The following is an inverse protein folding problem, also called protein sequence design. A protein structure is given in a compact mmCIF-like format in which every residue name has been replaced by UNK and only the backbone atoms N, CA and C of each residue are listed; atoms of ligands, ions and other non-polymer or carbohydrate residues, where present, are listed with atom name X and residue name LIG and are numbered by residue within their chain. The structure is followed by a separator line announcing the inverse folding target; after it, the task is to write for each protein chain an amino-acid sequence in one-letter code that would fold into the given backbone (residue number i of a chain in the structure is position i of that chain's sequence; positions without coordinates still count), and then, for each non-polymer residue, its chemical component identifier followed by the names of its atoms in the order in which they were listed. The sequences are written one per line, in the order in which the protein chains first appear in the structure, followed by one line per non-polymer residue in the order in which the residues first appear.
data_IF_648150802675
#
_entry.id   IF_648150802675
#
_cell.length_a   1.000
_cell.length_b   1.000
_cell.length_c   1.000
_cell.angle_alpha   90.00
_cell.angle_beta   90.00
_cell.angle_gamma   90.00
#
_symmetry.space_group_name_H-M   'P 1'
#
loop_
_entity.id
_entity.type
_entity.pdbx_description
1 polymer ?
#
# COMPACT_ATOMS: atom_id res chain seq x y z
N UNK A 1 -13.22 25.10 -12.76
CA UNK A 1 -13.46 24.78 -11.87
C UNK A 1 -11.92 25.67 -10.77
N UNK A 2 -12.36 26.37 -9.49
CA UNK A 2 -11.22 26.33 -9.05
C UNK A 2 -10.84 25.08 -7.85
N UNK A 3 -10.12 24.10 -8.18
CA UNK A 3 -9.69 23.39 -7.47
C UNK A 3 -8.66 23.97 -5.91
N UNK A 4 -9.07 24.08 -4.78
CA UNK A 4 -8.31 24.13 -3.72
C UNK A 4 -6.57 23.73 -3.89
N UNK A 5 -5.47 24.21 -3.65
CA UNK A 5 -4.35 23.85 -3.60
C UNK A 5 -4.23 22.08 -3.24
N UNK A 6 -4.76 22.14 -1.58
CA UNK A 6 -4.62 20.36 -1.28
C UNK A 6 -4.95 19.80 -1.83
N UNK A 7 -6.20 19.91 -3.21
CA UNK A 7 -6.78 18.91 -3.41
C UNK A 7 -6.53 18.90 -5.26
N UNK A 8 -5.52 19.74 -5.17
CA UNK A 8 -4.86 19.47 -6.93
C UNK A 8 -3.97 18.06 -7.31
N UNK A 9 -3.11 17.84 -5.77
CA UNK A 9 -2.36 16.47 -6.01
C UNK A 9 -3.16 15.68 -5.89
N UNK A 10 -4.29 15.42 -5.18
CA UNK A 10 -5.27 14.44 -4.66
C UNK A 10 -6.21 13.68 -5.94
N UNK A 11 -6.41 14.82 -6.82
CA UNK A 11 -6.89 14.33 -7.96
C UNK A 11 -6.03 13.64 -9.11
N UNK A 12 -4.70 14.31 -8.58
CA UNK A 12 -3.66 13.48 -9.89
C UNK A 12 -3.64 12.28 -9.18
N UNK A 13 -3.33 12.19 -8.27
CA UNK A 13 -3.51 10.50 -7.28
C UNK A 13 -4.61 10.01 -7.75
N UNK A 14 -5.82 10.41 -7.68
CA UNK A 14 -7.05 9.31 -8.06
C UNK A 14 -7.05 8.90 -9.21
N UNK A 15 -6.60 10.00 -10.42
CA UNK A 15 -6.70 9.82 -11.56
C UNK A 15 -5.73 8.77 -11.90
N UNK A 16 -4.59 8.69 -11.47
CA UNK A 16 -3.58 7.86 -11.80
C UNK A 16 -3.89 6.18 -11.63
N UNK A 17 -4.73 5.87 -9.67
CA UNK A 17 -4.16 4.70 -9.18
C UNK A 17 -5.96 4.67 -9.92
N UNK A 18 -6.82 4.98 -10.37
CA UNK A 18 -8.23 4.64 -11.40
C UNK A 18 -7.79 4.24 -12.65
N UNK A 19 -6.49 4.73 -12.56
CA UNK A 19 -6.97 4.54 -14.17
C UNK A 19 -5.69 3.26 -14.36
N UNK A 20 -4.44 3.05 -13.46
CA UNK A 20 -3.27 1.91 -13.10
C UNK A 20 -4.20 1.09 -12.92
N UNK A 21 -5.36 0.61 -12.02
CA UNK A 21 -6.51 -0.34 -11.78
C UNK A 21 -6.64 -1.23 -12.83
N UNK A 22 -6.93 -0.47 -14.48
CA UNK A 22 -7.00 -1.45 -15.49
C UNK A 22 -5.86 -2.57 -15.82
N UNK A 23 -6.12 -3.85 -16.19
CA UNK A 23 -5.43 -4.41 -16.56
C UNK A 23 -4.47 -3.88 -17.46
N UNK A 24 -3.25 -4.33 -17.99
CA UNK A 24 -2.36 -3.41 -18.96
C UNK A 24 -1.83 -1.92 -19.23
N UNK A 25 -3.07 -1.30 -17.86
CA UNK A 25 -2.20 0.28 -17.94
C UNK A 25 -1.37 0.59 -16.92
N UNK A 26 0.18 0.30 -17.40
CA UNK A 26 0.93 0.40 -16.32
C UNK A 26 1.02 1.95 -16.20
N UNK A 27 1.38 2.82 -16.98
CA UNK A 27 1.81 4.11 -16.65
C UNK A 27 0.28 5.28 -17.28
N UNK A 28 0.25 6.46 -16.97
CA UNK A 28 -0.55 7.92 -17.23
C UNK A 28 0.09 9.28 -17.76
N UNK A 29 0.10 9.28 -18.76
CA UNK A 29 0.61 10.93 -19.12
C UNK A 29 -0.63 11.96 -19.54
N UNK A 30 -0.77 12.85 -18.35
CA UNK A 30 -1.22 13.78 -18.47
C UNK A 30 -1.41 14.73 -19.20
N UNK A 31 -1.74 15.53 -20.28
CA UNK A 31 -2.18 16.65 -20.74
C UNK A 31 -2.67 17.85 -20.30
N UNK A 32 -2.42 19.06 -20.49
CA UNK A 32 -2.92 20.37 -20.24
C UNK A 32 -3.01 21.53 -21.63
N UNK A 33 -3.40 22.07 -21.94
CA UNK A 33 -3.95 22.32 -23.14
C UNK A 33 -2.83 21.96 -24.32
N UNK A 34 -2.76 20.53 -24.56
CA UNK A 34 -1.80 20.14 -25.30
C UNK A 34 0.11 19.65 -24.84
N UNK A 35 0.17 20.39 -23.51
CA UNK A 35 1.51 20.12 -22.97
C UNK A 35 1.54 18.85 -22.10
N UNK A 36 2.36 17.79 -22.28
CA UNK A 36 2.32 16.94 -21.08
C UNK A 36 2.69 18.15 -19.69
N UNK A 37 1.80 17.70 -18.61
CA UNK A 37 1.72 18.60 -17.31
C UNK A 37 3.04 18.05 -16.76
N UNK A 38 3.67 19.09 -16.45
CA UNK A 38 5.22 18.85 -15.52
C UNK A 38 4.98 19.42 -14.14
N UNK A 39 4.09 20.11 -13.90
CA UNK A 39 4.12 21.20 -12.95
C UNK A 39 2.83 21.55 -12.62
N UNK A 40 1.82 20.81 -11.29
CA UNK A 40 0.84 21.51 -11.00
C UNK A 40 0.27 23.00 -11.29
N UNK A 41 -0.82 23.57 -11.45
CA UNK A 41 -0.69 25.16 -11.69
C UNK A 41 -0.67 25.81 -10.32
N UNK A 42 -0.81 25.64 -9.42
CA UNK A 42 -1.34 26.06 -8.44
C UNK A 42 -0.60 25.88 -7.21
N UNK A 43 -0.35 24.28 -6.74
CA UNK A 43 0.74 24.11 -5.88
C UNK A 43 2.28 24.00 -6.02
N UNK A 44 2.43 24.28 -6.92
CA UNK A 44 3.65 24.26 -8.24
C UNK A 44 4.54 22.89 -7.66
N UNK A 45 3.57 21.85 -7.43
CA UNK A 45 4.50 20.62 -7.38
C UNK A 45 4.91 20.24 -8.42
N UNK A 46 6.22 19.55 -8.97
CA UNK A 46 6.34 18.71 -10.14
C UNK A 46 6.51 17.05 -9.92
N UNK A 47 5.43 17.06 -11.11
CA UNK A 47 5.28 15.44 -11.77
C UNK A 47 6.34 15.37 -12.79
N UNK A 48 6.52 13.99 -12.31
CA UNK A 48 6.94 13.02 -13.49
C UNK A 48 6.23 12.92 -14.71
N UNK A 49 6.62 13.24 -16.18
CA UNK A 49 6.29 13.14 -17.31
C UNK A 49 4.92 11.78 -17.25
N UNK A 50 5.61 10.61 -16.87
CA UNK A 50 4.83 9.14 -16.90
C UNK A 50 4.54 9.51 -15.38
N UNK A 51 3.70 9.08 -15.02
CA UNK A 51 2.59 8.68 -13.59
C UNK A 51 2.34 6.93 -13.54
N UNK A 52 3.22 6.12 -12.67
CA UNK A 52 2.74 5.33 -12.43
C UNK A 52 2.05 5.00 -10.98
N UNK A 53 1.56 3.75 -10.72
CA UNK A 53 1.25 3.65 -8.81
C UNK A 53 2.14 3.94 -7.81
N UNK A 54 3.70 4.05 -8.26
CA UNK A 54 4.61 4.36 -7.50
C UNK A 54 4.42 5.87 -7.02
N UNK A 55 3.90 7.01 -7.67
CA UNK A 55 3.32 8.09 -7.47
C UNK A 55 2.65 8.33 -6.17
N UNK A 56 2.09 7.34 -5.78
CA UNK A 56 0.90 7.33 -4.26
C UNK A 56 -0.41 7.74 -4.34
N UNK A 57 -1.15 7.55 -3.45
CA UNK A 57 -2.17 7.80 -3.39
C UNK A 57 -2.83 8.37 -1.79
N UNK A 58 -3.34 9.16 -1.62
CA UNK A 58 -3.74 9.47 -0.11
C UNK A 58 -2.46 9.62 0.61
N UNK A 59 -1.72 10.29 0.24
CA UNK A 59 -0.19 10.94 0.59
C UNK A 59 -0.34 11.32 2.03
N UNK A 60 0.57 10.58 2.91
CA UNK A 60 0.87 11.21 4.33
C UNK A 60 2.58 11.78 4.19
N UNK A 61 2.63 12.58 4.96
CA UNK A 61 4.18 12.98 5.08
C UNK A 61 4.63 13.47 6.11
N UNK A 62 5.69 12.42 6.54
CA UNK A 62 6.70 12.46 8.17
C UNK A 62 8.14 12.32 7.31
N UNK A 63 8.49 13.61 6.50
CA UNK A 63 9.86 13.23 6.37
C UNK A 63 10.81 14.62 6.98
N UNK A 64 11.75 14.09 7.63
CA UNK A 64 12.70 15.17 8.41
C UNK A 64 14.07 15.66 7.61
N UNK A 65 14.11 14.81 6.53
CA UNK A 65 15.36 15.25 5.72
C UNK A 65 15.02 15.21 4.09
N UNK A 66 15.45 15.81 3.08
CA UNK A 66 15.08 15.86 1.79
C UNK A 66 15.86 14.68 1.15
N UNK A 67 16.88 13.95 1.80
CA UNK A 67 17.69 12.78 1.31
C UNK A 67 17.06 11.24 1.73
N UNK A 68 16.90 10.63 0.87
CA UNK A 68 16.38 9.21 1.34
C UNK A 68 15.10 9.00 1.81
N UNK A 69 14.23 9.72 0.54
CA UNK A 69 12.83 9.32 0.24
C UNK A 69 11.90 8.52 0.41
N UNK A 70 11.33 7.83 1.26
CA UNK A 70 10.77 6.40 0.54
C UNK A 70 9.51 7.07 0.62
N UNK A 71 8.65 5.92 -0.23
CA UNK A 71 7.35 5.69 -0.54
C UNK A 71 6.89 4.14 -0.38
N UNK A 72 5.94 4.15 1.05
CA UNK A 72 4.96 2.54 1.14
C UNK A 72 3.84 2.93 1.04
N UNK A 73 3.07 2.36 -0.11
CA UNK A 73 1.73 1.91 -0.41
C UNK A 73 0.87 0.95 1.05
N UNK A 74 -0.08 1.58 1.40
CA UNK A 74 -0.56 0.65 2.88
C UNK A 74 -1.75 0.79 2.88
N UNK A 75 -2.75 -0.33 2.54
CA UNK A 75 -3.75 -0.82 2.58
C UNK A 75 -4.50 -1.14 4.24
N UNK A 76 -5.56 -0.38 4.20
CA UNK A 76 -6.03 -0.13 5.40
C UNK A 76 -7.43 -0.08 5.14
N UNK A 77 -8.28 -0.52 5.97
CA UNK A 77 -10.02 -0.81 6.07
C UNK A 77 -10.99 0.61 6.53
N UNK A 78 -11.80 0.91 6.03
CA UNK A 78 -12.42 1.89 6.56
C UNK A 78 -14.21 1.49 6.38
N UNK A 79 -14.91 1.77 7.12
CA UNK A 79 -16.27 1.83 7.06
C UNK A 79 -17.17 2.81 6.76
N UNK A 80 -18.34 2.89 5.66
CA UNK A 80 -19.14 3.54 4.80
C UNK A 80 -20.14 2.84 5.27
N UNK A 81 -21.50 3.17 5.74
CA UNK A 81 -22.88 2.80 5.54
C UNK A 81 -22.83 0.96 5.35
N UNK A 82 -22.11 0.93 6.61
CA UNK A 82 -22.09 -0.85 7.17
C UNK A 82 -21.22 -1.09 5.95
N UNK A 83 -20.43 -0.92 5.17
CA UNK A 83 -19.57 -1.77 4.23
C UNK A 83 -17.81 -1.42 4.61
N UNK A 84 -17.45 -2.05 4.28
CA UNK A 84 -15.82 -1.99 4.49
C UNK A 84 -15.34 -2.07 3.21
N UNK A 85 -14.45 -1.06 3.31
CA UNK A 85 -13.47 -0.62 2.13
C UNK A 85 -11.95 -1.08 2.23
N UNK A 86 -11.18 -1.20 1.25
CA UNK A 86 -9.79 -1.31 1.30
C UNK A 86 -9.12 0.46 1.29
N UNK A 87 -8.59 0.77 1.92
CA UNK A 87 -8.22 2.43 1.57
C UNK A 87 -6.65 2.41 1.41
N UNK A 88 -5.98 2.60 0.21
CA UNK A 88 -4.97 2.72 0.18
C UNK A 88 -3.94 4.08 0.78
N UNK A 89 -3.00 3.94 1.57
CA UNK A 89 -2.39 5.14 1.86
C UNK A 89 -0.58 5.17 1.69
N UNK A 90 -0.48 6.13 1.11
CA UNK A 90 1.19 6.32 0.55
C UNK A 90 1.68 6.93 1.85
N UNK A 91 2.93 6.11 2.82
CA UNK A 91 3.40 6.96 3.32
C UNK A 91 4.76 7.90 2.92
N UNK A 92 4.80 8.60 2.84
CA UNK A 92 6.09 9.45 2.51
C UNK A 92 7.09 10.12 3.68
N UNK A 93 8.66 8.51 3.81
CA UNK A 93 9.27 8.87 4.87
C UNK A 93 10.94 9.00 4.57
N UNK A 94 11.61 8.72 5.51
CA UNK A 94 13.03 8.27 5.29
C UNK A 94 13.31 7.23 5.76
N UNK A 95 12.22 6.49 6.39
CA UNK A 95 12.34 4.84 6.84
C UNK A 95 12.81 4.35 5.40
N UNK A 96 13.92 3.57 5.32
CA UNK A 96 15.10 2.63 4.53
C UNK A 96 14.90 1.42 4.44
N UNK A 97 13.87 1.07 5.83
CA UNK A 97 13.80 -0.77 6.29
C UNK A 97 12.61 -1.03 4.97
N UNK A 98 13.24 -2.34 4.91
CA UNK A 98 12.16 -3.39 4.34
C UNK A 98 10.70 -2.85 4.22
N UNK A 99 10.13 -2.40 3.17
CA UNK A 99 9.09 -2.38 2.96
C UNK A 99 7.34 -2.56 3.75
N UNK A 100 7.89 -4.60 3.93
CA UNK A 100 7.21 -5.48 4.71
C UNK A 100 6.74 -5.05 5.77
N UNK A 101 8.09 -4.83 6.40
CA UNK A 101 8.40 -4.30 7.57
C UNK A 101 7.51 -3.02 8.39
N UNK A 102 8.04 -2.09 7.23
CA UNK A 102 7.02 -0.97 7.63
C UNK A 102 5.62 -1.13 7.47
N UNK A 103 4.56 -2.35 6.85
CA UNK A 103 3.97 -2.67 6.14
C UNK A 103 3.60 -3.20 7.47
N UNK A 104 4.29 -4.28 8.01
CA UNK A 104 3.27 -4.97 9.59
C UNK A 104 3.41 -3.86 10.41
N UNK A 105 4.77 -3.22 10.84
CA UNK A 105 4.77 -2.06 11.87
C UNK A 105 3.55 -1.33 11.58
N UNK A 106 2.87 -0.58 10.51
CA UNK A 106 1.57 0.45 10.41
C UNK A 106 0.66 -0.53 10.50
N UNK A 107 0.01 -1.67 10.04
CA UNK A 107 -1.30 -2.63 10.45
C UNK A 107 -0.85 -3.19 11.76
N UNK A 108 -0.06 -3.10 12.41
CA UNK A 108 -0.18 -3.26 14.02
C UNK A 108 0.26 -2.28 14.78
N UNK A 109 0.06 -1.19 14.31
CA UNK A 109 0.34 -0.53 15.29
C UNK A 109 -1.01 0.71 15.64
N UNK A 110 -1.01 1.25 16.95
CA UNK A 110 -2.44 1.78 17.25
C UNK A 110 -2.46 2.85 16.88
N UNK A 111 -1.54 3.60 16.39
CA UNK A 111 -1.96 5.04 15.49
C UNK A 111 -2.82 4.97 14.58
N UNK A 112 -3.36 4.08 13.70
CA UNK A 112 -4.27 4.01 13.02
C UNK A 112 -5.40 3.97 13.51
N UNK A 113 -6.31 4.43 14.83
CA UNK A 113 -6.90 4.38 15.54
C UNK A 113 -7.09 6.46 15.79
N UNK A 114 -6.35 6.85 15.15
CA UNK A 114 -6.19 8.57 15.04
C UNK A 114 -7.07 8.98 13.46
N UNK A 115 -6.89 7.65 13.18
CA UNK A 115 -8.14 8.64 11.80
C UNK A 115 -9.49 7.68 11.57
N UNK A 116 -10.00 7.68 10.52
CA UNK A 116 -11.37 6.64 10.64
C UNK A 116 -10.76 5.06 9.48
N UNK A 117 -9.44 5.15 10.01
CA UNK A 117 -9.04 3.92 9.28
C UNK A 117 -8.73 2.71 10.43
N UNK A 118 -8.80 1.70 9.63
CA UNK A 118 -9.13 0.12 10.56
C UNK A 118 -7.79 -0.84 9.87
N UNK A 119 -7.26 -1.42 11.18
CA UNK A 119 -6.58 -2.68 10.92
C UNK A 119 -7.13 -3.76 11.92
N UNK A 120 -7.53 -5.47 11.23
CA UNK A 120 -7.22 -5.99 12.12
C UNK A 120 -6.28 -6.96 12.71
N UNK A 121 -4.56 -6.35 11.91
CA UNK A 121 -3.78 -7.37 12.15
C UNK A 121 -3.51 -7.14 13.81
N UNK A 122 -3.25 -8.34 14.39
CA UNK A 122 -2.82 -7.92 15.81
C UNK A 122 -1.53 -7.51 16.26
N UNK A 123 -1.41 -6.13 17.17
CA UNK A 123 -0.18 -5.78 17.34
C UNK A 123 0.42 -6.32 18.25
N UNK A 124 0.22 -7.78 18.15
CA UNK A 124 1.50 -8.39 19.13
C UNK A 124 2.27 -8.94 17.81
N UNK A 125 1.75 -8.88 16.32
CA UNK A 125 2.11 -9.64 15.55
C UNK A 125 3.53 -9.16 14.73
N UNK A 126 4.43 -9.99 14.75
CA UNK A 126 5.69 -9.95 14.68
C UNK A 126 6.28 -10.71 13.19
N UNK A 127 6.92 -9.85 12.03
CA UNK A 127 7.45 -10.53 11.03
C UNK A 127 8.67 -11.01 12.37
N UNK A 128 8.94 -12.47 11.24
CA UNK A 128 10.25 -13.78 11.65
C UNK A 128 11.14 -13.55 10.58
N UNK A 129 10.66 -13.41 9.58
CA UNK A 129 11.47 -13.44 8.12
C UNK A 129 10.80 -12.95 6.69
N UNK A 130 11.79 -12.53 5.96
CA UNK A 130 11.20 -12.37 4.56
C UNK A 130 12.34 -13.19 3.76
N UNK A 131 11.30 -13.43 2.74
CA UNK A 131 12.35 -14.16 1.54
C UNK A 131 12.02 -14.38 0.00
N UNK A 132 12.55 -13.65 -0.63
CA UNK A 132 11.49 -13.10 -2.02
C UNK A 132 12.82 -13.95 -3.03
N UNK A 133 11.23 -14.74 -3.68
CA UNK A 133 12.13 -15.86 -4.93
C UNK A 133 11.21 -15.68 -5.69
N UNK A 134 12.08 -15.49 -7.01
CA UNK A 134 11.30 -15.55 -8.13
C UNK A 134 10.65 -14.53 -8.29
N UNK A 135 8.81 -14.99 -8.23
CA UNK A 135 8.03 -14.31 -8.28
C UNK A 135 7.02 -13.71 -7.13
N UNK A 136 7.81 -14.69 -5.85
CA UNK A 136 6.92 -15.15 -4.83
C UNK A 136 7.51 -14.64 -3.83
N UNK A 137 6.87 -13.97 -2.86
CA UNK A 137 7.43 -12.78 -1.59
C UNK A 137 6.51 -13.79 -0.66
N UNK A 138 8.22 -14.68 0.22
CA UNK A 138 7.38 -15.50 1.02
C UNK A 138 7.63 -14.77 2.77
N UNK A 139 6.71 -14.23 3.79
CA UNK A 139 6.83 -14.17 4.57
C UNK A 139 6.01 -14.80 5.47
N UNK A 140 7.08 -14.58 6.96
CA UNK A 140 6.85 -15.97 8.36
C UNK A 140 6.81 -14.57 9.23
N UNK A 141 5.51 -15.27 10.02
CA UNK A 141 5.23 -14.50 11.49
C UNK A 141 5.09 -15.57 12.47
N UNK A 142 5.33 -14.49 13.53
CA UNK A 142 4.45 -15.15 14.73
C UNK A 142 3.01 -15.78 14.74
N UNK A 143 2.86 -17.14 15.72
CA UNK A 143 1.62 -17.52 16.08
C UNK A 143 0.37 -16.23 16.45
N UNK A 144 1.07 -14.86 16.66
CA UNK A 144 -0.05 -13.58 17.39
C UNK A 144 -0.87 -13.40 15.69
N UNK A 145 -0.40 -13.52 14.46
CA UNK A 145 -1.04 -13.01 13.32
C UNK A 145 -2.26 -13.83 13.08
N UNK A 146 -2.66 -14.83 13.47
CA UNK A 146 -4.10 -16.06 14.06
C UNK A 146 -5.33 -15.41 14.57
N UNK A 147 -5.98 -15.33 14.18
CA UNK A 147 -7.25 -14.83 14.57
C UNK A 147 -7.96 -15.57 16.20
N UNK A 148 -7.70 -17.10 15.58
CA UNK A 148 -8.07 -18.59 16.07
C UNK A 148 -6.77 -19.61 16.20
N UNK A 149 -6.18 -19.79 17.18
CA UNK A 149 -4.35 -20.48 16.89
C UNK A 149 -5.06 -22.10 17.23
N UNK A 150 -6.29 -22.46 17.53
CA UNK A 150 -6.79 -24.18 17.54
C UNK A 150 -7.10 -24.54 15.93
N UNK A 151 -7.80 -23.24 15.30
CA UNK A 151 -7.60 -23.37 13.88
C UNK A 151 -7.12 -23.03 12.95
N UNK A 152 -5.96 -22.40 13.50
CA UNK A 152 -4.81 -21.63 12.59
C UNK A 152 -5.38 -20.62 11.34
N UNK A 153 -6.90 -19.68 11.87
CA UNK A 153 -6.98 -19.03 10.58
C UNK A 153 -6.76 -17.80 10.69
N UNK A 154 -5.96 -16.98 9.78
CA UNK A 154 -6.03 -15.59 9.44
C UNK A 154 -6.95 -14.81 9.18
N UNK A 155 -7.33 -13.89 9.61
CA UNK A 155 -8.57 -13.12 8.83
C UNK A 155 -8.57 -12.61 7.64
N UNK A 156 -9.66 -13.19 7.10
CA UNK A 156 -9.30 -12.55 5.10
C UNK A 156 -9.20 -11.28 5.28
N UNK A 157 -9.15 -10.11 5.85
CA UNK A 157 -8.75 -8.68 5.86
C UNK A 157 -7.49 -8.67 6.30
N UNK A 158 -6.36 -9.50 6.93
CA UNK A 158 -5.60 -9.50 7.68
C UNK A 158 -5.03 -9.72 6.07
N UNK A 159 -5.06 -10.54 5.55
CA UNK A 159 -4.57 -10.96 4.22
C UNK A 159 -4.53 -10.17 2.98
N UNK A 160 -5.55 -9.73 2.93
CA UNK A 160 -5.81 -8.33 1.68
C UNK A 160 -5.04 -7.72 1.99
N UNK A 161 -5.71 -6.63 3.09
CA UNK A 161 -4.41 -5.60 3.61
C UNK A 161 -3.38 -5.68 3.39
N UNK A 162 -2.57 -6.76 3.87
CA UNK A 162 -0.86 -7.47 3.61
C UNK A 162 -0.71 -7.57 2.33
N UNK A 163 -1.96 -8.18 1.27
CA UNK A 163 -1.33 -8.43 -0.24
C UNK A 163 -1.58 -7.23 -1.15
N UNK A 164 -2.46 -6.50 -0.86
CA UNK A 164 -2.68 -4.91 -1.69
C UNK A 164 -1.67 -4.18 -1.50
N UNK A 165 -0.95 -4.17 0.01
CA UNK A 165 0.26 -3.52 0.26
C UNK A 165 1.48 -4.01 -0.22
N UNK A 166 1.91 -5.14 -0.57
CA UNK A 166 2.93 -6.05 -0.90
C UNK A 166 2.28 -5.67 -2.40
N UNK A 167 1.22 -6.10 -2.90
CA UNK A 167 1.07 -5.59 -4.71
C UNK A 167 1.41 -4.47 -5.41
N UNK A 168 1.51 -3.42 -4.35
CA UNK A 168 1.60 -1.91 -4.89
C UNK A 168 3.18 -1.28 -3.98
N UNK A 169 3.94 -2.06 -3.42
CA UNK A 169 5.40 -2.35 -3.51
C UNK A 169 6.48 -2.99 -3.61
N UNK A 170 5.78 -4.41 -4.26
CA UNK A 170 6.99 -5.21 -4.88
C UNK A 170 6.77 -5.76 -6.10
N UNK A 171 7.47 -5.99 -6.78
CA UNK A 171 6.77 -6.96 -8.29
C UNK A 171 7.27 -8.39 -7.97
N UNK A 172 6.05 -8.92 -7.36
CA UNK A 172 5.70 -10.27 -7.00
C UNK A 172 4.30 -10.64 -7.84
N UNK A 173 4.11 -11.70 -8.11
CA UNK A 173 3.00 -12.23 -8.50
C UNK A 173 2.20 -13.59 -7.51
N UNK A 174 3.02 -13.40 -6.48
CA UNK A 174 2.43 -14.47 -5.14
C UNK A 174 2.98 -14.09 -4.30
N UNK A 175 1.89 -14.07 -3.22
CA UNK A 175 2.32 -13.71 -1.66
C UNK A 175 2.15 -15.02 -0.87
N UNK A 176 3.42 -15.61 -0.26
CA UNK A 176 3.13 -17.03 0.79
C UNK A 176 3.18 -16.03 2.60
N UNK A 177 1.89 -16.84 3.09
CA UNK A 177 1.59 -16.38 4.62
C UNK A 177 2.68 -18.01 5.34
N UNK A 178 3.52 -18.14 5.57
CA UNK A 178 3.84 -19.02 7.02
C UNK A 178 3.74 -18.27 8.24
N UNK A 179 3.80 -19.04 9.06
CA UNK A 179 4.23 -19.00 10.39
C UNK A 179 4.31 -20.18 11.35
N UNK A 180 5.26 -19.37 12.29
CA UNK A 180 6.23 -20.22 12.74
C UNK A 180 7.06 -21.13 11.66
N UNK A 181 7.86 -21.11 10.84
CA UNK A 181 7.94 -21.60 9.20
C UNK A 181 7.09 -22.62 8.96
N UNK A 182 5.35 -22.54 8.79
CA UNK A 182 4.72 -23.64 8.10
C UNK A 182 3.67 -22.60 6.83
N UNK A 183 3.65 -23.23 6.14
CA UNK A 183 2.66 -22.52 5.00
C UNK A 183 1.82 -22.82 5.63
N UNK A 184 0.46 -20.98 5.64
CA UNK A 184 -0.85 -21.05 6.08
C UNK A 184 -1.60 -21.26 5.16
N UNK A 185 -1.06 -20.14 4.29
CA UNK A 185 -1.70 -19.19 2.86
C UNK A 185 -1.42 -19.07 1.70
N UNK A 186 -1.70 -18.56 0.73
CA UNK A 186 -0.87 -18.06 -0.63
C UNK A 186 -1.84 -17.42 -0.96
N UNK A 187 -1.39 -16.50 -1.56
CA UNK A 187 -1.87 -15.45 -1.93
C UNK A 187 -1.74 -15.08 -3.36
N UNK A 188 -2.31 -15.00 -4.91
CA UNK A 188 -1.55 -14.73 -6.00
C UNK A 188 -2.16 -13.69 -6.54
N UNK A 189 -1.71 -12.46 -6.44
CA UNK A 189 -1.49 -11.31 -6.67
C UNK A 189 -1.93 -10.68 -8.33
N UNK A 190 -1.64 -11.38 -9.13
CA UNK A 190 -1.20 -11.18 -10.44
C UNK A 190 -1.80 -12.88 -10.99
N UNK A 191 -3.44 -12.53 -11.56
CA UNK A 191 -3.44 -14.29 -12.73
C UNK A 191 -2.21 -13.92 -13.79
N UNK A 192 -2.03 -15.57 -13.76
CA UNK A 192 -0.90 -15.95 -14.63
C UNK A 192 -1.88 -16.08 -15.84
N UNK A 193 -1.79 -15.47 -16.91
CA UNK A 193 -2.65 -15.86 -17.93
C UNK A 193 -1.63 -16.56 -19.17
#
# INVERSE_FOLDING_TARGET
MNTSIENEEKIIEAIVFTLTSIDEVEFVIIYMEGNILTTLPQSKITLPSTLDRSFGINKEYNINSRKNITKTTIYYISEFNNKEYYVPVTKVTNDERNKIEIIVDELSSSNVYKTNLMSYLNNNTELLSVNELDDELVINFNSAIFNDINTKEILEEVIYTISMSINDNYDVNTVVFNVEDEEIYKSVLKSIE
#
